data_IF_675762909161
#
_entry.id   IF_675762909161
#
_cell.length_a   1.000
_cell.length_b   1.000
_cell.length_c   1.000
_cell.angle_alpha   90.00
_cell.angle_beta   90.00
_cell.angle_gamma   90.00
#
_symmetry.space_group_name_H-M   'P 1'
#
loop_
_entity.id
_entity.type
_entity.pdbx_description
1 polymer ?
#
# COMPACT_ATOMS: atom_id res chain seq x y z
N UNK A 1 -3.88 3.68 -16.94
CA UNK A 1 -3.89 3.98 -15.44
C UNK A 1 -4.70 2.67 -14.97
N UNK A 2 -3.87 1.79 -14.27
CA UNK A 2 -4.64 1.07 -13.24
C UNK A 2 -3.93 1.30 -11.81
N UNK A 3 -5.06 0.23 -11.06
CA UNK A 3 -5.37 0.54 -9.70
C UNK A 3 -4.84 -0.38 -8.79
N UNK A 4 -3.80 -0.48 -8.04
CA UNK A 4 -3.46 -1.42 -7.27
C UNK A 4 -4.19 -1.66 -5.96
N UNK A 5 -5.07 -2.73 -5.32
CA UNK A 5 -5.53 -2.75 -4.07
C UNK A 5 -4.60 -4.01 -3.21
N UNK A 6 -4.28 -3.19 -2.10
CA UNK A 6 -3.30 -4.54 -1.72
C UNK A 6 -4.08 -4.81 -0.29
N UNK A 7 -4.80 -5.86 0.20
CA UNK A 7 -5.52 -6.13 1.13
C UNK A 7 -4.90 -7.02 2.18
N UNK A 8 -4.72 -6.63 3.38
CA UNK A 8 -3.72 -6.89 3.91
C UNK A 8 -4.46 -7.49 5.66
N UNK A 9 -4.10 -8.73 5.80
CA UNK A 9 -4.73 -9.42 7.61
C UNK A 9 -3.39 -9.37 8.12
N UNK A 10 -3.75 -8.52 9.48
CA UNK A 10 -2.89 -8.13 10.06
C UNK A 10 -3.41 -9.00 11.50
N UNK A 11 -2.09 -8.59 13.02
CA UNK A 11 -2.29 -8.99 13.80
C UNK A 11 -2.96 -8.29 14.59
N UNK A 12 -4.68 -8.73 15.34
CA UNK A 12 -5.31 -7.56 15.42
C UNK A 12 -4.41 -6.75 16.97
N UNK A 13 -3.69 -7.25 17.50
CA UNK A 13 -2.90 -7.22 18.83
C UNK A 13 -1.68 -5.93 18.10
N UNK A 14 -1.52 -5.76 17.22
CA UNK A 14 -0.29 -5.02 16.50
C UNK A 14 -0.85 -4.03 15.75
N UNK A 15 -2.30 -2.87 15.69
CA UNK A 15 -2.93 -2.42 14.69
C UNK A 15 -1.75 -1.17 14.99
N UNK A 16 -1.23 -0.83 15.79
CA UNK A 16 -0.23 0.16 15.80
C UNK A 16 1.15 0.05 15.01
N UNK A 17 1.25 -1.50 15.16
CA UNK A 17 2.62 -1.06 14.01
C UNK A 17 2.10 -1.37 12.39
N UNK A 18 1.03 -1.82 12.15
CA UNK A 18 0.57 -1.58 10.99
C UNK A 18 0.29 -0.18 10.50
N UNK A 19 -0.18 0.70 11.37
CA UNK A 19 -0.04 1.75 11.33
C UNK A 19 0.93 2.53 11.11
N UNK A 20 2.16 2.89 12.04
CA UNK A 20 3.45 3.04 11.74
C UNK A 20 3.86 2.97 10.09
N UNK A 21 3.70 1.48 10.45
CA UNK A 21 3.88 0.61 8.63
C UNK A 21 3.07 1.57 7.13
N UNK A 22 2.39 1.75 7.88
CA UNK A 22 1.33 3.16 6.65
C UNK A 22 1.87 4.44 6.94
N UNK A 23 2.14 5.05 7.60
CA UNK A 23 2.43 5.99 7.87
C UNK A 23 3.85 5.96 6.79
N UNK A 24 4.78 5.56 7.16
CA UNK A 24 5.97 5.39 6.47
C UNK A 24 5.49 4.78 4.86
N UNK A 25 4.57 4.24 4.37
CA UNK A 25 4.47 4.09 3.00
C UNK A 25 3.83 5.53 2.46
N UNK A 26 2.85 6.44 3.16
CA UNK A 26 2.38 7.21 2.66
C UNK A 26 3.38 8.59 2.17
N UNK A 27 4.94 8.40 2.92
CA UNK A 27 5.70 9.08 2.54
C UNK A 27 6.39 8.63 1.21
N UNK A 28 6.96 7.42 1.03
CA UNK A 28 8.02 6.39 -0.03
C UNK A 28 7.18 6.55 -0.95
N UNK A 29 5.72 6.26 -0.99
CA UNK A 29 5.04 5.87 -2.55
C UNK A 29 4.75 6.72 -3.16
N UNK A 30 4.59 8.11 -3.04
CA UNK A 30 4.55 8.92 -3.80
C UNK A 30 5.63 9.03 -4.44
N UNK A 31 7.04 9.33 -3.95
CA UNK A 31 8.33 9.99 -4.22
C UNK A 31 8.59 8.79 -5.34
N UNK A 32 8.23 7.68 -5.37
CA UNK A 32 8.81 6.49 -5.95
C UNK A 32 7.44 6.40 -7.47
N UNK A 33 6.58 6.89 -7.32
CA UNK A 33 5.96 7.08 -8.50
C UNK A 33 4.46 6.81 -9.17
N UNK A 34 4.22 6.17 -7.84
CA UNK A 34 2.66 6.00 -7.56
C UNK A 34 1.71 6.87 -7.43
N UNK A 35 0.68 7.40 -7.48
CA UNK A 35 -0.37 7.93 -6.77
C UNK A 35 -1.34 7.07 -5.61
N UNK A 36 -1.15 8.19 -4.74
CA UNK A 36 -1.31 6.98 -3.34
C UNK A 36 -2.50 7.46 -3.12
N UNK A 37 -3.49 6.79 -2.99
CA UNK A 37 -4.95 7.13 -2.44
C UNK A 37 -4.84 6.99 -0.78
N UNK A 38 -4.69 5.97 -0.23
CA UNK A 38 -4.82 5.52 1.09
C UNK A 38 -4.41 4.61 1.89
N UNK A 39 -4.08 4.41 3.22
CA UNK A 39 -3.79 3.30 3.45
C UNK A 39 -5.46 3.85 4.77
N UNK A 40 -5.72 2.11 4.69
CA UNK A 40 -6.54 1.93 5.74
C UNK A 40 -6.52 1.35 6.67
N UNK A 41 -6.65 1.53 8.33
CA UNK A 41 -6.42 0.45 8.81
C UNK A 41 -8.04 -0.09 9.52
N UNK A 42 -8.04 -1.35 10.42
CA UNK A 42 -9.30 -1.34 10.89
C UNK A 42 -10.03 -0.81 11.61
N UNK A 43 -11.27 -0.22 11.81
CA UNK A 43 -12.35 0.31 12.62
C UNK A 43 -13.38 -0.40 13.27
N UNK A 44 -14.19 -1.16 12.43
CA UNK A 44 -15.41 -1.42 12.93
C UNK A 44 -15.28 -2.26 11.75
N UNK A 45 -16.11 -3.26 12.47
CA UNK A 45 -16.54 -4.84 11.74
C UNK A 45 -15.60 -6.00 11.55
N UNK A 46 -13.93 -5.04 11.58
CA UNK A 46 -12.86 -6.07 11.27
C UNK A 46 -12.03 -5.69 12.45
N UNK A 47 -11.46 -6.74 12.76
CA UNK A 47 -9.86 -6.58 13.46
C UNK A 47 -8.72 -6.90 12.81
N UNK A 48 -8.80 -7.61 11.77
CA UNK A 48 -7.76 -7.76 10.53
C UNK A 48 -7.76 -6.98 9.58
N UNK A 49 -8.63 -6.66 9.16
CA UNK A 49 -8.45 -6.44 7.67
C UNK A 49 -8.19 -4.79 7.42
N UNK A 50 -7.28 -5.02 6.31
CA UNK A 50 -6.73 -3.41 6.10
C UNK A 50 -6.41 -3.71 4.82
N UNK A 51 -6.21 -2.11 3.90
CA UNK A 51 -6.11 -2.08 2.75
C UNK A 51 -4.90 -0.67 2.55
N UNK A 52 -4.53 -1.04 1.05
CA UNK A 52 -3.65 -0.42 0.86
C UNK A 52 -3.61 0.40 -0.78
N UNK A 53 -4.21 1.11 -1.07
CA UNK A 53 -4.75 1.72 -2.85
C UNK A 53 -3.74 2.01 -3.45
N UNK A 54 -3.43 2.38 -4.33
CA UNK A 54 -2.26 3.54 -5.20
C UNK A 54 -2.99 3.14 -6.49
N UNK A 55 -2.94 4.44 -7.39
CA UNK A 55 -2.66 4.03 -8.68
C UNK A 55 -1.20 4.28 -9.73
N UNK A 56 -1.03 3.55 -11.00
CA UNK A 56 0.27 3.31 -11.29
C UNK A 56 -0.18 3.30 -12.77
N UNK A 57 0.57 3.81 -13.75
CA UNK A 57 0.51 4.26 -15.22
C UNK A 57 0.24 2.76 -15.86
N UNK A 58 0.99 1.90 -15.32
CA UNK A 58 1.00 0.29 -16.49
C UNK A 58 1.88 -0.74 -15.30
N UNK A 59 1.49 -2.09 -15.70
CA UNK A 59 2.30 -2.68 -15.28
C UNK A 59 3.62 -2.94 -15.78
N UNK A 60 4.31 -2.48 -16.42
CA UNK A 60 5.88 -1.77 -16.95
C UNK A 60 5.98 -0.92 -15.85
N UNK A 61 5.24 0.18 -15.49
CA UNK A 61 6.26 1.06 -14.61
C UNK A 61 5.94 0.57 -13.00
N UNK A 62 4.77 -0.51 -13.06
CA UNK A 62 4.51 -0.83 -11.36
C UNK A 62 6.20 -1.95 -11.33
N UNK A 63 6.45 -2.47 -11.91
CA UNK A 63 8.04 -2.90 -12.00
C UNK A 63 8.96 -1.82 -11.60
N UNK A 64 9.46 -0.99 -12.41
CA UNK A 64 10.12 -0.13 -11.88
C UNK A 64 10.21 0.49 -10.39
N UNK A 65 8.68 0.76 -10.28
CA UNK A 65 8.45 0.88 -8.86
C UNK A 65 8.62 -0.06 -7.71
N UNK A 66 8.49 -0.84 -8.38
CA UNK A 66 8.65 -1.52 -6.92
C UNK A 66 10.23 -1.35 -6.68
N UNK A 67 11.31 -1.64 -7.92
CA UNK A 67 12.62 -1.09 -7.45
C UNK A 67 12.87 -0.03 -6.59
N UNK A 68 12.34 0.93 -6.94
CA UNK A 68 12.50 2.24 -6.28
C UNK A 68 12.21 1.83 -4.78
N UNK A 69 10.81 1.43 -4.42
CA UNK A 69 10.17 1.15 -3.15
C UNK A 69 11.79 0.39 -2.24
N UNK A 70 12.61 -0.40 -2.71
CA UNK A 70 13.28 -1.08 -2.40
C UNK A 70 14.58 -0.26 -2.31
N UNK A 71 14.87 0.69 -3.03
CA UNK A 71 15.89 1.79 -3.04
C UNK A 71 15.74 2.67 -2.06
N UNK A 72 14.93 3.02 -2.17
CA UNK A 72 14.37 4.59 -0.86
C UNK A 72 15.04 3.43 0.49
N UNK A 73 15.97 4.43 0.97
CA UNK A 73 15.99 4.22 2.51
C UNK A 73 14.78 3.58 3.21
N UNK A 74 13.80 4.55 3.91
CA UNK A 74 12.97 4.51 3.97
C UNK A 74 11.89 3.12 3.83
N UNK A 75 11.69 3.20 2.88
CA UNK A 75 11.17 1.94 1.70
C UNK A 75 12.01 0.70 2.49
N UNK A 76 13.09 0.66 2.18
CA UNK A 76 13.68 -0.93 2.67
C UNK A 76 13.61 -0.75 4.03
N UNK A 77 13.89 0.56 4.91
CA UNK A 77 14.08 -0.14 6.09
C UNK A 77 12.21 -0.51 6.81
N UNK A 78 11.30 -0.10 6.06
CA UNK A 78 9.64 -0.41 5.92
C UNK A 78 9.47 -1.64 6.18
N UNK A 79 9.90 -1.96 4.74
CA UNK A 79 9.90 -3.36 4.34
C UNK A 79 10.26 -4.27 5.78
N UNK A 80 11.64 -4.28 5.89
CA UNK A 80 12.46 -4.90 6.99
C UNK A 80 11.83 -4.47 8.18
N UNK A 81 11.10 -3.71 8.71
CA UNK A 81 10.26 -3.88 10.03
C UNK A 81 9.07 -4.63 9.89
N UNK A 82 8.32 -4.80 8.72
CA UNK A 82 7.29 -5.65 8.52
C UNK A 82 7.66 -7.02 8.43
N UNK A 83 8.94 -7.38 7.74
CA UNK A 83 9.35 -8.62 8.10
C UNK A 83 9.54 -9.16 9.33
N UNK A 84 10.42 -8.55 10.21
CA UNK A 84 11.04 -8.63 11.47
C UNK A 84 9.72 -8.74 12.59
N UNK A 85 9.12 -7.77 12.25
CA UNK A 85 8.04 -7.56 13.40
C UNK A 85 6.47 -8.69 12.88
N UNK A 86 6.48 -9.03 11.70
CA UNK A 86 5.63 -10.04 11.76
C UNK A 86 3.66 -10.20 12.08
N UNK A 87 3.89 -8.39 11.54
CA UNK A 87 1.90 -8.21 12.01
C UNK A 87 1.21 -8.41 11.09
N UNK A 88 1.76 -8.75 9.91
CA UNK A 88 1.19 -8.74 8.61
C UNK A 88 1.35 -10.31 8.03
N UNK A 89 0.00 -10.93 8.60
CA UNK A 89 -0.24 -12.37 8.52
C UNK A 89 -0.25 -13.03 6.96
N UNK A 90 -0.91 -11.95 6.48
CA UNK A 90 -1.50 -12.39 4.53
C UNK A 90 -1.41 -10.94 3.54
N UNK A 91 -0.99 -10.72 2.68
CA UNK A 91 -1.04 -9.83 1.79
C UNK A 91 -1.32 -10.00 0.75
N UNK A 92 -1.93 -9.60 -0.34
CA UNK A 92 -2.87 -10.07 -1.43
C UNK A 92 -2.59 -8.54 -2.38
N UNK A 93 -2.13 -8.62 -3.07
CA UNK A 93 -2.09 -7.69 -4.25
C UNK A 93 -2.96 -8.01 -5.42
N UNK A 94 -3.93 -7.05 -6.10
CA UNK A 94 -4.62 -7.62 -6.84
C UNK A 94 -4.83 -5.72 -8.26
N UNK A 95 -4.57 -5.49 -8.89
CA UNK A 95 -4.45 -4.57 -10.04
C UNK A 95 -6.07 -4.42 -11.21
N UNK A 96 -7.20 -3.54 -10.40
CA UNK A 96 -7.60 -3.38 -11.47
C UNK A 96 -7.90 -1.90 -12.06
N UNK A 97 -8.45 -2.27 -12.93
CA UNK A 97 -8.45 -1.16 -14.43
C UNK A 97 -10.21 -0.13 -13.58
N UNK A 98 -9.83 0.99 -13.30
CA UNK A 98 -10.77 1.75 -13.70
C UNK A 98 -12.08 1.76 -14.46
N UNK A 99 -13.30 1.60 -14.22
CA UNK A 99 -14.27 1.42 -15.12
C UNK A 99 -15.04 3.00 -15.67
N UNK A 100 -14.73 4.47 -14.76
CA UNK A 100 -15.24 5.38 -14.93
C UNK A 100 -13.95 6.02 -14.27
N UNK A 101 -14.10 7.25 -14.83
CA UNK A 101 -12.76 8.45 -14.36
C UNK A 101 -13.14 8.73 -12.94
N UNK A 102 -12.07 8.83 -11.73
CA UNK A 102 -12.98 9.34 -10.82
C UNK A 102 -13.23 10.51 -10.35
N UNK A 103 -13.81 11.36 -9.67
CA UNK A 103 -14.83 12.19 -9.15
C UNK A 103 -13.81 14.12 -9.74
N UNK A 104 -13.72 14.49 -10.71
CA UNK A 104 -13.19 15.58 -10.59
C UNK A 104 -11.44 15.64 -11.50
N UNK A 105 -11.85 14.27 -11.97
CA UNK A 105 -10.81 13.98 -13.10
C UNK A 105 -11.43 13.80 -14.29
N UNK A 106 -10.26 14.25 -15.35
CA UNK A 106 -11.09 14.27 -16.86
C UNK A 106 -10.88 13.16 -17.57
N UNK A 107 -12.61 13.22 -18.14
CA UNK A 107 -13.09 11.65 -18.39
C UNK A 107 -12.60 10.89 -19.39
#
# INVERSE_FOLDING_TARGET
MITCFIRYEIDPCRKDAFVEYARNWNQVIPRCGADLIGYYAPHEGSATTAYGVYNIGSLAEYETYRERLLADPLGLENYRFSQKEKFIRREDCIFLKPVSAPRGAPG
#
